data_IF_023496989279
#
_entry.id   IF_023496989279
#
_cell.length_a   1.000
_cell.length_b   1.000
_cell.length_c   1.000
_cell.angle_alpha   90.00
_cell.angle_beta   90.00
_cell.angle_gamma   90.00
#
_symmetry.space_group_name_H-M   'P 1'
#
loop_
_entity.id
_entity.type
_entity.pdbx_description
1 polymer ?
#
# COMPACT_ATOMS: atom_id res chain seq x y z
N UNK A 1 -9.53 -10.99 5.61
CA UNK A 1 -10.27 -10.35 4.83
C UNK A 1 -11.12 -10.99 3.57
N UNK A 2 -10.90 -11.76 3.16
CA UNK A 2 -11.64 -12.41 1.74
C UNK A 2 -13.10 -12.74 2.33
N UNK A 3 -13.36 -13.32 3.20
CA UNK A 3 -14.59 -13.55 3.69
C UNK A 3 -15.17 -11.87 3.73
N UNK A 4 -14.69 -11.46 4.39
CA UNK A 4 -15.34 -10.12 4.77
C UNK A 4 -16.08 -9.27 3.41
N UNK A 5 -14.86 -9.47 2.18
CA UNK A 5 -15.11 -9.07 1.06
C UNK A 5 -16.37 -9.66 0.11
N UNK A 6 -16.08 -10.91 0.60
CA UNK A 6 -17.12 -11.93 -0.38
C UNK A 6 -18.37 -11.57 0.37
N UNK A 7 -18.71 -11.30 1.75
CA UNK A 7 -19.95 -11.05 2.44
C UNK A 7 -20.55 -9.98 1.78
N UNK A 8 -19.61 -8.36 1.76
CA UNK A 8 -19.75 -7.12 1.71
C UNK A 8 -20.18 -7.22 0.40
N UNK A 9 -19.87 -7.82 -0.99
CA UNK A 9 -19.81 -7.47 -2.34
C UNK A 9 -21.55 -8.34 -2.28
N UNK A 10 -21.48 -9.45 -1.83
CA UNK A 10 -23.05 -10.30 -1.72
C UNK A 10 -24.27 -9.87 -1.53
N UNK A 11 -23.66 -8.88 -0.28
CA UNK A 11 -24.99 -8.18 -0.25
C UNK A 11 -25.17 -6.60 -1.07
N UNK A 12 -24.24 -6.61 -2.36
CA UNK A 12 -24.45 -5.28 -3.42
C UNK A 12 -23.71 -4.22 -2.56
N UNK A 13 -22.56 -4.14 -1.66
CA UNK A 13 -21.94 -3.07 -1.05
C UNK A 13 -20.77 -2.76 -1.76
N UNK A 14 -20.11 -1.44 -2.00
CA UNK A 14 -18.44 -0.99 -2.67
C UNK A 14 -18.04 -1.49 -1.45
N UNK A 15 -16.80 -2.17 -1.89
CA UNK A 15 -15.84 -2.52 -1.21
C UNK A 15 -14.15 -2.04 -1.15
N UNK A 16 -13.93 -1.37 -0.45
CA UNK A 16 -12.19 -0.70 -0.95
C UNK A 16 -11.94 -1.17 0.35
N UNK A 17 -10.43 -2.04 -0.14
CA UNK A 17 -9.29 -2.03 0.56
C UNK A 17 -8.36 -1.62 0.88
N UNK A 18 -7.99 -1.26 2.07
CA UNK A 18 -6.25 -0.38 2.33
C UNK A 18 -5.34 -1.44 2.19
N UNK A 19 -4.09 -1.30 1.28
CA UNK A 19 -3.64 -1.88 1.11
C UNK A 19 -2.32 -0.61 1.52
N UNK A 20 -0.83 -0.95 2.24
CA UNK A 20 0.08 0.09 2.80
C UNK A 20 0.98 -0.82 1.92
N UNK A 21 1.78 -0.29 0.93
CA UNK A 21 2.93 -0.31 0.32
C UNK A 21 4.24 -0.03 1.12
N UNK A 22 5.74 -0.97 0.77
CA UNK A 22 7.09 0.12 1.37
C UNK A 22 7.11 0.15 2.44
N UNK A 23 6.64 -1.19 3.13
CA UNK A 23 7.08 -1.29 5.07
C UNK A 23 8.55 -1.60 4.67
N UNK A 24 8.87 -1.17 6.24
CA UNK A 24 10.48 -1.54 6.09
C UNK A 24 10.21 -3.32 6.14
N UNK A 25 11.76 -3.73 5.93
CA UNK A 25 12.00 -5.45 5.97
C UNK A 25 10.57 -6.03 4.61
N UNK A 26 9.95 -5.37 4.13
CA UNK A 26 9.42 -6.03 3.12
C UNK A 26 10.05 -6.32 1.82
N UNK A 27 10.04 -7.89 1.82
CA UNK A 27 10.97 -8.67 0.68
C UNK A 27 9.99 -9.22 -0.51
N UNK A 28 10.49 -9.82 -1.30
CA UNK A 28 10.17 -10.27 -2.76
C UNK A 28 9.14 -10.64 -2.69
N UNK A 29 9.30 -12.05 -1.21
CA UNK A 29 7.76 -12.93 -1.04
C UNK A 29 6.71 -11.94 -0.50
N UNK A 30 6.86 -11.15 0.35
CA UNK A 30 5.79 -10.31 0.87
C UNK A 30 5.23 -9.53 -0.25
N UNK A 31 5.83 -9.24 -1.34
CA UNK A 31 4.97 -8.85 -2.68
C UNK A 31 4.37 -9.20 -3.29
N UNK A 32 5.10 -10.46 -3.55
CA UNK A 32 4.09 -11.50 -4.51
C UNK A 32 3.18 -12.25 -3.57
N UNK A 33 3.11 -12.23 -2.36
CA UNK A 33 2.01 -12.35 -1.95
C UNK A 33 0.65 -11.71 -1.98
N UNK A 34 1.68 -10.35 -1.52
CA UNK A 34 0.64 -9.15 -1.56
C UNK A 34 -0.45 -8.92 -2.71
N UNK A 35 0.51 -9.32 -3.49
CA UNK A 35 0.05 -9.20 -5.25
C UNK A 35 -0.55 -9.86 -5.53
N UNK A 36 -0.52 -11.35 -5.31
CA UNK A 36 -1.68 -12.62 -5.25
C UNK A 36 -3.54 -12.22 -4.43
N UNK A 37 -2.89 -11.79 -3.23
CA UNK A 37 -4.19 -10.97 -2.22
C UNK A 37 -4.64 -10.20 -3.16
N UNK A 38 -4.11 -8.63 -3.23
CA UNK A 38 -4.75 -7.80 -4.60
C UNK A 38 -5.36 -8.40 -5.75
N UNK A 39 -5.09 -9.07 -6.20
CA UNK A 39 -5.59 -10.01 -7.21
C UNK A 39 -6.71 -10.79 -7.15
N UNK A 40 -6.56 -11.57 -6.17
CA UNK A 40 -7.85 -12.35 -5.94
C UNK A 40 -9.22 -11.53 -5.17
N UNK A 41 -8.70 -10.07 -4.24
CA UNK A 41 -9.63 -9.43 -4.04
C UNK A 41 -10.55 -8.44 -5.13
N UNK A 42 -9.88 -8.03 -6.06
CA UNK A 42 -10.38 -7.37 -7.14
C UNK A 42 -11.19 -8.49 -8.18
N UNK A 43 -10.68 -9.32 -8.46
CA UNK A 43 -11.81 -10.47 -8.83
C UNK A 43 -13.45 -11.02 -7.94
N UNK A 44 -12.82 -10.65 -6.73
CA UNK A 44 -14.18 -10.22 -6.19
C UNK A 44 -15.17 -8.99 -6.29
N UNK A 45 -14.61 -8.33 -6.86
CA UNK A 45 -15.63 -7.22 -6.91
C UNK A 45 -14.99 -6.34 -5.90
N UNK A 46 -14.11 -6.06 -5.63
CA UNK A 46 -12.93 -5.23 -4.52
C UNK A 46 -12.46 -3.92 -5.61
N UNK A 47 -12.45 -2.63 -5.15
CA UNK A 47 -11.13 -1.83 -5.18
C UNK A 47 -10.10 -1.64 -4.06
N UNK A 48 -9.02 -1.23 -4.73
CA UNK A 48 -7.98 -1.35 -4.16
C UNK A 48 -7.17 0.20 -3.72
N UNK A 49 -7.63 0.28 -2.07
CA UNK A 49 -7.23 2.00 -2.02
C UNK A 49 -5.83 1.45 -1.52
N UNK A 50 -4.40 2.34 -2.29
CA UNK A 50 -2.94 2.02 -2.28
C UNK A 50 -2.55 3.62 -1.55
N UNK A 51 -1.92 3.00 -0.50
CA UNK A 51 -1.40 3.70 0.39
C UNK A 51 0.58 3.61 0.22
N UNK A 52 1.19 4.65 0.36
CA UNK A 52 2.74 4.34 0.70
C UNK A 52 2.87 4.37 2.21
N UNK A 53 3.84 3.36 2.83
CA UNK A 53 4.05 3.29 4.29
C UNK A 53 4.99 4.58 4.33
N UNK A 54 4.47 5.69 5.31
CA UNK A 54 5.20 6.58 5.98
C UNK A 54 5.59 6.47 7.37
N UNK A 55 6.68 7.23 7.80
CA UNK A 55 7.11 7.41 9.25
C UNK A 55 6.46 8.34 9.83
N UNK A 56 5.88 7.84 11.00
CA UNK A 56 4.94 8.76 11.60
C UNK A 56 4.84 9.06 13.18
N UNK A 57 5.16 10.43 13.38
CA UNK A 57 6.19 11.21 14.17
C UNK A 57 5.59 9.70 15.59
N UNK A 58 6.37 9.78 16.71
CA UNK A 58 6.01 8.85 18.10
C UNK A 58 5.70 7.71 17.73
N UNK A 59 5.73 7.04 16.83
CA UNK A 59 5.43 5.88 16.30
C UNK A 59 6.95 5.05 16.68
N UNK A 60 6.97 3.39 16.82
CA UNK A 60 8.32 2.80 16.83
C UNK A 60 8.80 2.83 14.76
N UNK A 61 8.01 2.89 14.10
CA UNK A 61 8.52 2.90 12.76
C UNK A 61 9.15 4.77 12.18
N UNK A 62 8.61 5.63 13.80
CA UNK A 62 9.16 7.03 13.20
C UNK A 62 10.39 7.30 12.17
N UNK A 63 11.85 6.43 12.52
CA UNK A 63 12.85 6.59 11.72
C UNK A 63 13.07 5.63 11.09
N UNK A 64 11.98 4.36 10.53
CA UNK A 64 12.18 3.81 9.34
C UNK A 64 12.27 4.53 8.22
N UNK A 65 12.82 4.37 7.23
CA UNK A 65 12.68 4.84 5.75
C UNK A 65 11.40 3.75 5.12
N UNK A 66 10.78 4.80 4.15
CA UNK A 66 9.86 4.57 3.53
C UNK A 66 10.76 3.41 2.63
N UNK A 67 10.22 2.32 2.37
CA UNK A 67 10.40 0.97 1.82
C UNK A 67 10.55 1.46 0.47
N UNK A 68 11.75 1.07 -0.69
CA UNK A 68 11.66 1.57 -1.73
C UNK A 68 10.61 1.22 -2.73
N UNK A 69 9.73 1.91 -2.93
CA UNK A 69 8.47 1.31 -3.92
C UNK A 69 9.08 0.40 -4.55
N UNK A 70 9.00 -1.09 -4.43
CA UNK A 70 9.61 -1.72 -5.26
C UNK A 70 9.42 -1.63 -6.73
N UNK A 71 10.13 -2.62 -7.18
CA UNK A 71 9.87 -1.99 -9.32
C UNK A 71 9.04 -3.09 -9.77
N UNK A 72 9.09 -3.82 -8.78
CA UNK A 72 7.74 -5.17 -9.24
C UNK A 72 6.17 -4.64 -8.90
N UNK A 73 6.07 -3.94 -6.92
CA UNK A 73 5.01 -3.45 -7.11
C UNK A 73 4.28 -2.24 -7.92
N UNK A 74 5.07 -1.53 -7.71
CA UNK A 74 5.30 -0.13 -8.89
C UNK A 74 4.68 -0.84 -9.94
N UNK A 75 4.91 -1.72 -11.01
CA UNK A 75 4.89 -2.33 -12.31
C UNK A 75 3.23 -2.94 -12.03
N UNK A 76 3.22 -3.31 -10.98
CA UNK A 76 1.86 -3.99 -10.89
C UNK A 76 0.88 -2.84 -10.81
N UNK A 77 0.49 -2.21 -9.81
CA UNK A 77 -0.21 -0.83 -9.80
C UNK A 77 -0.35 -0.18 -10.58
N UNK A 78 0.83 0.34 -11.50
CA UNK A 78 0.71 0.64 -12.87
C UNK A 78 0.18 0.35 -14.04
N UNK A 79 0.11 -1.20 -13.88
CA UNK A 79 -1.42 -2.29 -14.91
C UNK A 79 -2.57 -2.04 -14.17
N UNK A 80 -2.91 -2.14 -13.03
CA UNK A 80 -4.40 -1.84 -12.57
C UNK A 80 -5.00 -0.48 -12.53
N UNK A 81 -4.15 0.59 -12.64
CA UNK A 81 -4.83 1.85 -12.69
C UNK A 81 -5.23 2.68 -13.19
N UNK A 82 -5.58 1.87 -14.66
CA UNK A 82 -5.80 2.49 -15.66
C UNK A 82 -7.07 1.45 -15.62
N UNK A 83 -7.43 0.63 -15.13
CA UNK A 83 -8.56 -0.57 -15.11
C UNK A 83 -9.66 0.28 -13.76
N UNK A 84 -9.50 0.92 -13.35
CA UNK A 84 -9.93 1.98 -11.96
C UNK A 84 -10.55 0.77 -10.82
N UNK A 85 -9.97 -0.12 -11.21
CA UNK A 85 -9.34 -1.26 -10.21
C UNK A 85 -8.47 -0.65 -8.77
N UNK A 86 -7.74 -0.41 -8.84
CA UNK A 86 -6.84 0.74 -7.62
C UNK A 86 -6.76 2.12 -7.54
N UNK A 87 -6.67 2.91 -7.01
CA UNK A 87 -6.64 4.65 -6.57
C UNK A 87 -6.17 4.74 -5.75
N UNK A 88 -5.86 5.77 -4.89
CA UNK A 88 -4.90 6.35 -4.05
C UNK A 88 -4.07 7.67 -4.59
N UNK A 89 -3.50 8.74 -2.72
CA UNK A 89 -2.78 9.12 -3.85
C UNK A 89 -1.30 8.76 -2.98
N UNK A 90 -0.47 7.72 -3.41
CA UNK A 90 0.41 6.82 -2.69
C UNK A 90 1.68 7.49 -3.10
N UNK A 91 1.50 8.14 -4.25
CA UNK A 91 2.75 8.60 -5.06
C UNK A 91 3.29 9.87 -4.32
N UNK A 92 1.62 11.05 -4.15
CA UNK A 92 2.27 12.13 -3.07
C UNK A 92 2.74 11.78 -1.37
N UNK A 93 2.47 10.44 -1.26
CA UNK A 93 2.37 9.85 0.37
C UNK A 93 4.14 9.15 0.53
N UNK A 94 4.56 8.85 -0.87
CA UNK A 94 5.93 8.75 -1.25
C UNK A 94 7.20 9.63 -0.77
N UNK A 95 6.43 10.90 -1.87
CA UNK A 95 7.08 12.08 -1.53
C UNK A 95 7.30 12.49 0.28
N UNK A 96 6.17 12.53 0.53
CA UNK A 96 5.51 13.19 2.07
C UNK A 96 6.65 12.17 2.56
N UNK A 97 6.64 10.76 2.49
CA UNK A 97 7.33 9.86 3.70
C UNK A 97 8.74 10.10 3.44
N UNK A 98 9.47 10.23 2.42
CA UNK A 98 10.89 10.36 2.26
C UNK A 98 11.15 12.11 3.46
N UNK A 99 10.57 13.06 2.77
CA UNK A 99 10.76 14.79 3.58
C UNK A 99 10.64 13.99 5.13
N UNK A 100 9.32 13.26 5.33
CA UNK A 100 9.74 13.05 6.87
C UNK A 100 10.49 12.25 7.58
N UNK A 101 11.01 10.98 6.63
CA UNK A 101 12.05 10.53 7.17
C UNK A 101 13.57 11.46 7.10
N UNK A 102 13.63 12.11 6.93
CA UNK A 102 14.75 13.16 6.32
C UNK A 102 15.05 14.25 7.99
N UNK A 103 13.40 14.48 7.89
CA UNK A 103 13.48 15.50 9.01
C UNK A 103 13.64 14.32 10.26
N UNK A 104 13.40 13.68 10.48
CA UNK A 104 13.75 12.33 11.76
C UNK A 104 14.83 11.98 11.71
N UNK A 105 15.64 12.04 11.08
CA UNK A 105 16.96 11.81 10.92
C UNK A 105 17.71 12.56 11.12
N UNK A 106 17.38 13.73 10.54
CA UNK A 106 18.41 14.98 10.73
C UNK A 106 18.52 15.74 12.23
N UNK A 107 17.21 15.31 13.02
CA UNK A 107 17.32 16.11 14.45
C UNK A 107 17.90 15.57 15.49
N UNK A 108 19.27 14.92 15.53
CA UNK A 108 19.69 13.60 16.58
C UNK A 108 21.32 14.27 15.97
N UNK A 109 21.95 15.14 14.94
CA UNK A 109 22.92 15.07 14.56
C UNK A 109 23.51 17.02 15.21
#
# INVERSE_FOLDING_TARGET
VYRAVETATKYGLKVNVDFIFGLPYENEDDINQTVKVIEDLIKMGAKIHAHTFMPLPGTPFEKFPPGKSDRYMRKVINKLLPKGVVFGNFREQEEIAWKLYNYFSSKEA
#
